data_IF_418830416407
#
_entry.id   IF_418830416407
#
_cell.length_a   1.000
_cell.length_b   1.000
_cell.length_c   1.000
_cell.angle_alpha   90.00
_cell.angle_beta   90.00
_cell.angle_gamma   90.00
#
_symmetry.space_group_name_H-M   'P 1'
#
loop_
_entity.id
_entity.type
_entity.pdbx_description
1 polymer ?
#
# COMPACT_ATOMS: atom_id res chain seq x y z
N UNK A 1 10.06 18.50 -1.45
CA UNK A 1 9.31 18.91 -0.83
C UNK A 1 9.68 18.52 1.19
N UNK A 2 9.37 19.30 1.82
CA UNK A 2 9.46 19.27 3.37
C UNK A 2 8.63 18.23 4.15
N UNK A 3 9.16 17.66 5.16
CA UNK A 3 8.47 16.88 5.78
C UNK A 3 7.32 17.39 6.26
N UNK A 4 6.99 18.48 6.45
CA UNK A 4 5.89 19.26 6.93
C UNK A 4 4.64 19.63 5.91
N UNK A 5 5.48 19.99 4.80
CA UNK A 5 4.45 20.05 3.31
C UNK A 5 4.12 18.44 3.53
N UNK A 6 4.18 17.46 3.50
CA UNK A 6 4.36 16.50 3.25
C UNK A 6 3.10 15.95 3.83
N UNK A 7 3.06 16.30 5.18
CA UNK A 7 2.10 15.56 6.22
C UNK A 7 0.89 16.72 6.05
N UNK A 8 0.72 18.22 5.84
CA UNK A 8 -0.05 18.73 5.34
C UNK A 8 -1.05 18.46 4.05
N UNK A 9 -0.49 18.42 3.23
CA UNK A 9 -0.89 17.73 2.07
C UNK A 9 -1.81 16.42 1.94
N UNK A 10 -0.93 14.96 2.99
CA UNK A 10 -1.71 13.98 3.62
C UNK A 10 -2.52 13.94 4.52
N UNK A 11 -2.43 15.14 5.04
CA UNK A 11 -3.69 14.99 5.97
C UNK A 11 -5.15 16.02 5.48
N UNK A 12 -4.79 17.22 4.27
CA UNK A 12 -5.54 17.58 3.96
C UNK A 12 -6.36 17.46 3.05
N UNK A 13 -5.56 16.73 2.12
CA UNK A 13 -6.38 16.64 0.83
C UNK A 13 -7.76 15.81 0.79
N UNK A 14 -8.22 15.13 1.67
CA UNK A 14 -9.25 14.39 1.43
C UNK A 14 -10.12 15.84 1.64
N UNK A 15 -10.26 16.70 2.15
CA UNK A 15 -10.87 17.76 3.41
C UNK A 15 -11.14 18.97 1.70
N UNK A 16 -10.13 18.92 0.64
CA UNK A 16 -10.23 19.34 -0.70
C UNK A 16 -10.84 18.46 -1.60
N UNK A 17 -11.43 17.44 -1.56
CA UNK A 17 -11.68 16.32 -2.06
C UNK A 17 -10.34 15.96 -3.56
N UNK A 18 -9.19 15.98 -2.49
CA UNK A 18 -7.68 15.26 -3.18
C UNK A 18 -8.10 13.64 -2.70
N UNK A 19 -7.89 12.83 -3.83
CA UNK A 19 -7.69 11.33 -3.42
C UNK A 19 -6.14 11.30 -3.93
N UNK A 20 -4.96 10.93 -2.30
CA UNK A 20 -3.66 10.32 -2.93
C UNK A 20 -3.89 9.06 -3.06
N UNK A 21 -3.44 8.49 -4.32
CA UNK A 21 -2.87 7.35 -4.68
C UNK A 21 -1.05 7.21 -4.59
N UNK A 22 -0.50 6.56 -3.24
CA UNK A 22 0.86 6.62 -3.58
C UNK A 22 1.11 5.00 -4.15
N UNK A 23 2.06 4.94 -5.47
CA UNK A 23 2.82 3.59 -5.80
C UNK A 23 4.07 3.73 -5.19
N UNK A 24 4.75 2.18 -4.56
CA UNK A 24 6.27 2.30 -4.42
C UNK A 24 6.57 1.03 -4.09
N UNK A 25 7.92 1.02 -4.24
CA UNK A 25 8.17 -0.54 -4.63
C UNK A 25 8.48 -0.70 -2.54
N UNK A 26 8.55 -2.12 -2.50
CA UNK A 26 8.92 -2.54 -1.12
C UNK A 26 10.31 -1.79 -0.65
N UNK A 27 11.42 -2.00 -0.95
CA UNK A 27 12.75 -1.11 -0.71
C UNK A 27 12.52 0.43 -0.46
N UNK A 28 11.33 0.70 -1.35
CA UNK A 28 11.15 2.47 -0.91
C UNK A 28 10.17 2.65 0.72
N UNK A 29 9.51 1.77 0.68
CA UNK A 29 8.94 1.81 1.87
C UNK A 29 9.31 1.54 3.35
N UNK A 30 11.14 0.85 3.09
CA UNK A 30 11.29 0.40 4.32
C UNK A 30 12.12 1.54 4.54
N UNK A 31 12.69 2.77 3.62
CA UNK A 31 13.62 3.51 4.51
C UNK A 31 12.96 3.64 5.52
N UNK A 32 14.24 4.91 6.24
CA UNK A 32 13.53 5.69 7.38
C UNK A 32 13.28 7.07 7.56
N UNK A 33 12.84 7.75 6.17
CA UNK A 33 12.25 9.23 5.79
C UNK A 33 11.10 9.18 6.55
N UNK A 34 10.93 10.34 7.27
CA UNK A 34 9.36 10.74 8.17
C UNK A 34 8.55 10.70 7.93
N UNK A 35 8.37 10.96 6.33
CA UNK A 35 6.93 11.07 5.31
C UNK A 35 6.85 9.68 5.14
N UNK A 36 7.87 8.58 4.73
CA UNK A 36 7.84 7.06 4.62
C UNK A 36 6.94 6.39 5.86
N UNK A 37 7.87 6.94 6.76
CA UNK A 37 7.14 6.39 8.48
C UNK A 37 5.87 6.95 8.65
N UNK A 38 5.30 8.00 8.10
CA UNK A 38 4.01 8.65 8.63
C UNK A 38 2.98 7.84 8.04
N UNK A 39 3.43 7.40 6.60
CA UNK A 39 2.27 6.84 5.91
C UNK A 39 2.13 5.26 6.56
N UNK A 40 3.48 4.77 6.93
CA UNK A 40 3.16 3.45 7.51
C UNK A 40 2.28 3.12 8.24
N UNK A 41 2.07 4.52 9.54
CA UNK A 41 1.59 3.95 10.53
C UNK A 41 0.50 5.09 10.29
N UNK A 42 0.20 5.20 9.22
CA UNK A 42 -1.53 5.91 9.09
C UNK A 42 -1.72 5.27 7.98
N UNK A 43 -1.31 4.10 7.57
CA UNK A 43 -2.28 2.89 6.47
C UNK A 43 -3.41 2.74 7.02
N UNK A 44 -4.33 3.57 6.78
CA UNK A 44 -5.50 1.91 6.81
C UNK A 44 -5.76 1.54 5.30
N UNK A 45 -5.84 1.69 4.21
CA UNK A 45 -6.06 1.02 3.05
C UNK A 45 -4.94 0.90 1.95
N UNK A 46 -4.59 -0.81 1.59
CA UNK A 46 -3.51 -0.46 0.60
C UNK A 46 -3.94 -1.42 -0.31
N UNK A 47 -2.97 -1.68 -1.93
CA UNK A 47 -3.36 -2.48 -2.53
C UNK A 47 -1.75 -3.14 -2.59
N UNK A 48 -1.59 -4.41 -2.27
CA UNK A 48 -0.42 -5.31 -2.15
C UNK A 48 -0.49 -6.56 -3.44
N UNK A 49 0.30 -5.94 -4.80
CA UNK A 49 1.02 -6.61 -5.57
C UNK A 49 2.04 -7.88 -5.72
N UNK A 50 2.15 -8.22 -4.25
CA UNK A 50 3.42 -9.35 -3.99
C UNK A 50 2.76 -10.18 -2.90
N UNK A 51 3.30 -11.01 -2.16
CA UNK A 51 2.98 -11.99 -1.19
C UNK A 51 2.81 -11.24 -0.08
N UNK A 52 2.07 -11.50 0.67
CA UNK A 52 1.69 -10.86 2.05
C UNK A 52 2.79 -11.17 2.97
N UNK A 53 3.70 -12.61 2.79
CA UNK A 53 4.80 -13.63 3.33
C UNK A 53 5.86 -12.54 3.24
N UNK A 54 6.37 -12.37 2.05
CA UNK A 54 6.79 -11.29 1.58
C UNK A 54 7.41 -9.55 1.81
N UNK A 55 6.21 -9.32 2.63
CA UNK A 55 6.22 -7.65 2.79
C UNK A 55 6.10 -7.61 4.65
N UNK A 56 6.62 -6.35 4.99
CA UNK A 56 6.57 -6.03 6.28
C UNK A 56 5.63 -4.42 6.74
N UNK A 57 4.69 -4.27 5.56
CA UNK A 57 4.10 -3.46 5.32
C UNK A 57 3.04 -2.96 5.93
N UNK A 58 2.09 -3.95 5.15
CA UNK A 58 1.08 -3.52 6.11
C UNK A 58 1.15 -5.50 6.98
N UNK A 59 0.23 -5.34 8.21
CA UNK A 59 0.03 -6.38 9.07
C UNK A 59 -0.93 -7.36 8.48
N UNK A 60 -0.47 -8.56 8.45
CA UNK A 60 -0.77 -10.23 7.63
C UNK A 60 -0.57 -11.05 8.97
N UNK A 61 -1.18 -12.30 8.79
CA UNK A 61 -0.70 -13.86 9.13
C UNK A 61 0.27 -14.35 8.43
N UNK A 62 1.42 -14.31 9.44
CA UNK A 62 2.31 -15.06 7.84
C UNK A 62 1.82 -16.58 8.25
N UNK A 63 2.22 -16.84 6.82
CA UNK A 63 2.40 -18.12 6.03
C UNK A 63 3.17 -18.76 4.93
N UNK A 64 3.90 -19.51 5.33
CA UNK A 64 5.36 -20.02 4.27
C UNK A 64 4.54 -20.81 3.34
N UNK A 65 3.31 -20.96 3.52
CA UNK A 65 2.70 -21.76 2.30
C UNK A 65 1.76 -21.00 1.33
N UNK A 66 1.91 -19.48 1.38
CA UNK A 66 1.10 -18.36 0.64
C UNK A 66 1.66 -18.53 -1.17
N UNK A 67 1.08 -19.23 -1.87
CA UNK A 67 0.52 -19.01 -3.21
C UNK A 67 1.60 -17.55 -3.68
N UNK A 68 1.83 -17.61 -4.99
CA UNK A 68 2.50 -16.39 -5.65
C UNK A 68 1.21 -16.09 -6.19
N UNK A 69 1.36 -15.37 -6.18
CA UNK A 69 0.24 -14.05 -6.62
C UNK A 69 0.09 -14.14 -8.25
N UNK A 70 -0.62 -14.27 -9.29
CA UNK A 70 -0.77 -14.44 -10.53
C UNK A 70 -0.68 -12.77 -10.95
N UNK A 71 -0.09 -12.22 -12.18
CA UNK A 71 0.42 -10.75 -12.44
C UNK A 71 -1.28 -9.79 -12.13
N UNK A 72 -2.33 -10.64 -12.05
CA UNK A 72 -3.75 -9.83 -12.39
C UNK A 72 -4.17 -9.79 -10.58
N UNK A 73 -3.32 -10.66 -9.58
CA UNK A 73 -3.82 -10.98 -8.74
C UNK A 73 -3.38 -9.82 -7.67
N UNK A 74 -4.04 -9.30 -6.35
CA UNK A 74 -3.43 -8.30 -5.63
C UNK A 74 -4.43 -8.84 -4.19
N UNK A 75 -3.79 -8.55 -3.03
CA UNK A 75 -4.33 -8.24 -1.94
C UNK A 75 -4.66 -6.63 -1.60
N UNK A 76 -6.17 -6.87 -1.48
CA UNK A 76 -7.30 -5.64 -1.05
C UNK A 76 -6.71 -5.64 0.65
N UNK A 77 -5.99 -5.03 1.01
CA UNK A 77 -6.21 -4.56 2.76
C UNK A 77 -6.95 -3.33 3.16
N UNK A 78 -7.73 -3.62 4.53
CA UNK A 78 -8.09 -2.52 4.90
C UNK A 78 -8.32 -2.99 6.40
N UNK A 79 -7.66 -2.22 6.96
CA UNK A 79 -8.11 -2.26 8.61
C UNK A 79 -7.38 -3.58 9.29
N UNK A 80 -6.45 -3.73 8.72
CA UNK A 80 -5.80 -5.69 9.38
C UNK A 80 -6.60 -6.47 8.57
N UNK A 81 -7.55 -6.57 7.99
CA UNK A 81 -8.25 -7.44 7.06
C UNK A 81 -7.89 -7.21 6.03
N UNK A 82 -8.06 -8.38 5.02
CA UNK A 82 -7.08 -8.71 3.27
C UNK A 82 -7.85 -9.84 2.82
N UNK A 83 -8.01 -9.11 1.94
CA UNK A 83 -8.88 -10.36 0.48
C UNK A 83 -7.64 -10.21 -0.59
N UNK A 84 -7.56 -11.62 -1.21
CA UNK A 84 -6.84 -11.72 -2.47
C UNK A 84 -8.19 -11.51 -3.32
N UNK A 85 -7.85 -10.74 -4.18
CA UNK A 85 -9.08 -10.33 -5.18
C UNK A 85 -7.65 -10.00 -6.91
N UNK A 86 -9.38 -10.45 -7.82
CA UNK A 86 -8.40 -10.42 -8.88
C UNK A 86 -8.59 -9.06 -9.63
N UNK A 87 -7.71 -8.38 -10.38
CA UNK A 87 -8.12 -6.83 -10.55
C UNK A 87 -8.03 -6.73 -12.46
N UNK A 88 -8.61 -6.32 -12.96
CA UNK A 88 -9.81 -6.07 -14.58
C UNK A 88 -8.23 -5.90 -15.42
N UNK A 89 -7.72 -6.40 -16.23
CA UNK A 89 -6.33 -6.28 -16.71
C UNK A 89 -6.77 -5.39 -18.62
N UNK A 90 -6.85 -4.40 -18.36
CA UNK A 90 -7.13 -3.28 -19.41
C UNK A 90 -6.30 -3.95 -20.72
N UNK A 91 -6.69 -5.12 -21.75
CA UNK A 91 -5.78 -5.22 -23.08
C UNK A 91 -5.70 -4.12 -23.55
N UNK A 92 -4.79 -3.32 -23.95
CA UNK A 92 -4.28 -2.08 -24.61
C UNK A 92 -4.25 -2.85 -26.43
N UNK A 93 -5.21 -2.81 -26.62
CA UNK A 93 -5.47 -2.65 -28.30
C UNK A 93 -4.47 -2.44 -28.93
#
# INVERSE_FOLDING_TARGET
MSYTDFIKLYQESLKVGVQLIIGAQKSSLLKTDLSIKYIKENLVTAIVAQRLYDQSIVQHKMTSREETLKVDEVYLYHDQDYQKVKISKQVAE
#
